data_IF_627611110846
#
_entry.id   IF_627611110846
#
_cell.length_a   1.000
_cell.length_b   1.000
_cell.length_c   1.000
_cell.angle_alpha   90.00
_cell.angle_beta   90.00
_cell.angle_gamma   90.00
#
_symmetry.space_group_name_H-M   'P 1'
#
loop_
_entity.id
_entity.type
_entity.pdbx_description
1 polymer ?
#
# COMPACT_ATOMS: atom_id res chain seq x y z
N UNK A 1 -1.05 -14.87 7.56
CA UNK A 1 -0.91 -16.04 7.16
C UNK A 1 -1.46 -17.02 8.27
N UNK A 2 -1.27 -17.13 9.37
CA UNK A 2 -1.74 -17.53 10.32
C UNK A 2 -2.89 -17.49 10.36
N UNK A 3 -3.25 -16.33 10.94
CA UNK A 3 -5.16 -16.63 11.18
C UNK A 3 -6.27 -16.41 9.44
N UNK A 4 -4.86 -16.56 8.98
CA UNK A 4 -6.26 -16.19 7.39
C UNK A 4 -6.22 -18.23 6.87
N UNK A 5 -5.13 -18.96 7.30
CA UNK A 5 -5.20 -19.92 7.51
C UNK A 5 -5.90 -20.95 8.50
N UNK A 6 -5.94 -20.06 9.44
CA UNK A 6 -7.20 -21.08 10.00
C UNK A 6 -8.70 -20.72 9.71
N UNK A 7 -9.14 -19.60 9.37
CA UNK A 7 -10.28 -19.36 8.75
C UNK A 7 -10.34 -20.41 7.63
N UNK A 8 -9.64 -20.49 6.81
CA UNK A 8 -9.54 -21.88 5.68
C UNK A 8 -9.01 -21.05 4.23
N UNK A 9 -8.05 -20.31 4.33
CA UNK A 9 -7.58 -19.86 3.61
C UNK A 9 -6.17 -20.89 2.74
N UNK A 10 -6.43 -20.95 1.98
CA UNK A 10 -5.35 -22.21 0.93
C UNK A 10 -4.65 -21.28 -0.03
N UNK A 11 -4.32 -19.89 0.39
CA UNK A 11 -2.93 -19.13 0.18
C UNK A 11 -2.92 -17.64 0.25
N UNK A 12 -2.25 -17.30 0.33
CA UNK A 12 -1.84 -15.63 0.96
C UNK A 12 -1.28 -15.06 -0.66
N UNK A 13 -2.44 -13.42 -0.83
CA UNK A 13 -1.77 -12.70 -1.72
C UNK A 13 -0.89 -11.51 -1.12
N UNK A 14 -0.11 -10.90 -1.34
CA UNK A 14 0.83 -9.53 -0.47
C UNK A 14 1.34 -8.95 -1.74
N UNK A 15 0.98 -7.39 -1.49
CA UNK A 15 1.37 -6.87 -2.21
C UNK A 15 2.65 -5.87 -1.56
N UNK A 16 2.01 -5.12 -0.72
CA UNK A 16 2.97 -3.72 0.37
C UNK A 16 4.10 -4.24 0.76
N UNK A 17 4.07 -5.35 1.23
CA UNK A 17 5.00 -6.14 1.56
C UNK A 17 6.20 -6.07 0.91
N UNK A 18 5.86 -6.82 -0.18
CA UNK A 18 6.97 -6.77 -1.26
C UNK A 18 7.25 -5.65 -2.05
N UNK A 19 6.50 -4.55 -2.15
CA UNK A 19 7.19 -3.37 -2.48
C UNK A 19 7.88 -2.46 -1.77
N UNK A 20 8.17 -2.91 -0.27
CA UNK A 20 9.24 -2.39 0.33
C UNK A 20 10.42 -3.21 0.53
N UNK A 21 10.28 -4.24 -0.15
CA UNK A 21 11.70 -5.48 -0.58
C UNK A 21 12.67 -4.99 -0.64
N UNK A 22 14.02 -5.16 -0.20
CA UNK A 22 15.18 -4.53 -1.02
C UNK A 22 15.51 -4.51 -2.27
N UNK A 23 14.91 -5.82 -2.76
CA UNK A 23 15.20 -5.50 -4.64
C UNK A 23 13.97 -5.22 -4.89
N UNK A 24 13.03 -4.43 -4.38
CA UNK A 24 12.24 -3.51 -4.86
C UNK A 24 12.88 -2.36 -5.25
N UNK A 25 12.36 -1.95 -6.75
CA UNK A 25 12.73 -0.67 -7.93
C UNK A 25 11.96 0.56 -7.59
N UNK A 26 11.34 0.55 -6.28
CA UNK A 26 10.21 1.58 -6.04
C UNK A 26 11.43 2.63 -5.21
N UNK A 27 11.39 3.96 -5.40
CA UNK A 27 12.03 4.39 -4.81
C UNK A 27 12.13 4.67 -3.46
N UNK A 28 13.51 5.01 -2.73
CA UNK A 28 13.39 4.86 -1.17
C UNK A 28 12.41 5.74 -0.37
N UNK A 29 12.24 6.53 -0.69
CA UNK A 29 11.46 7.42 -0.30
C UNK A 29 9.84 6.97 -0.04
N UNK A 30 9.09 6.25 -1.72
CA UNK A 30 8.18 5.58 -1.13
C UNK A 30 8.40 4.81 -0.04
N UNK A 31 9.43 3.95 -0.09
CA UNK A 31 9.52 2.41 0.82
C UNK A 31 9.40 2.80 2.06
N UNK A 32 10.01 4.09 2.59
CA UNK A 32 10.33 4.69 4.17
C UNK A 32 8.67 5.32 4.38
N UNK A 33 7.83 6.05 3.49
CA UNK A 33 6.46 6.27 3.62
C UNK A 33 5.62 5.19 4.07
N UNK A 34 5.88 3.99 2.98
CA UNK A 34 5.02 3.06 3.78
C UNK A 34 5.31 2.29 5.26
N UNK A 35 7.12 1.85 5.37
CA UNK A 35 7.48 1.73 6.38
C UNK A 35 7.19 2.61 8.30
N UNK A 36 6.59 3.77 7.39
CA UNK A 36 6.39 5.09 8.90
C UNK A 36 4.79 4.90 8.71
N UNK A 37 4.04 4.05 7.88
CA UNK A 37 2.52 4.08 7.85
C UNK A 37 2.44 3.72 9.81
N UNK A 38 1.23 4.54 9.92
CA UNK A 38 0.55 4.02 10.99
C UNK A 38 -1.28 3.85 10.26
N UNK A 39 -1.62 3.40 11.62
CA UNK A 39 -3.33 2.52 10.51
C UNK A 39 -4.07 3.68 10.52
N UNK A 40 -3.92 4.76 10.53
CA UNK A 40 -5.01 5.78 10.29
C UNK A 40 -3.94 6.42 9.33
N UNK A 41 -3.34 6.50 8.80
CA UNK A 41 -2.60 7.01 7.37
C UNK A 41 -3.16 6.69 6.33
N UNK A 42 -4.04 5.33 6.40
CA UNK A 42 -4.64 4.90 4.98
C UNK A 42 -5.69 5.43 4.84
N UNK A 43 -6.42 5.78 3.62
CA UNK A 43 -7.36 6.10 3.22
C UNK A 43 -8.04 6.18 1.47
N UNK A 44 -8.99 6.23 1.14
CA UNK A 44 -9.56 5.58 -0.03
C UNK A 44 -9.91 7.18 -0.92
N UNK A 45 -9.36 7.11 -1.79
CA UNK A 45 -10.00 8.18 -2.89
C UNK A 45 -10.39 7.24 -4.15
N UNK A 46 -11.27 8.36 -4.97
CA UNK A 46 -12.07 7.88 -6.63
C UNK A 46 -13.19 7.28 -6.18
N UNK A 47 -13.66 7.03 -5.04
CA UNK A 47 -15.09 6.44 -4.62
C UNK A 47 -15.92 7.09 -5.26
N UNK A 48 -16.40 8.52 -5.60
CA UNK A 48 -17.31 9.05 -6.69
C UNK A 48 -16.93 8.81 -8.47
N UNK A 49 -15.93 8.16 -8.92
CA UNK A 49 -15.33 7.99 -10.09
C UNK A 49 -16.01 7.02 -10.17
N UNK A 50 -15.94 5.78 -9.21
CA UNK A 50 -16.45 4.17 -9.45
C UNK A 50 -14.79 3.12 -9.61
N UNK A 51 -13.55 4.29 -9.14
CA UNK A 51 -12.13 3.41 -9.30
C UNK A 51 -11.59 3.98 -8.00
N UNK A 52 -12.07 3.57 -7.22
CA UNK A 52 -11.67 3.44 -5.29
C UNK A 52 -9.88 2.59 -5.56
N UNK A 53 -9.29 3.32 -4.87
CA UNK A 53 -7.98 3.08 -4.78
C UNK A 53 -7.51 3.29 -3.21
N UNK A 54 -6.56 2.35 -2.81
CA UNK A 54 -6.37 2.84 -1.34
C UNK A 54 -5.02 3.51 -1.28
N UNK A 55 -4.39 4.68 -0.36
CA UNK A 55 -2.93 5.05 -1.00
C UNK A 55 -2.66 5.77 0.67
N UNK A 56 -1.48 5.72 0.78
CA UNK A 56 -1.35 6.58 2.55
C UNK A 56 -1.80 8.29 2.02
N UNK A 57 -2.38 8.25 3.21
CA UNK A 57 -2.56 9.92 3.09
C UNK A 57 -1.39 10.99 3.15
N UNK A 58 -1.54 11.61 2.15
CA UNK A 58 -0.35 13.50 2.13
C UNK A 58 -0.99 14.48 1.60
N UNK A 59 -0.69 15.05 0.80
CA UNK A 59 -0.82 16.75 0.55
C UNK A 59 -2.13 16.17 -0.83
N UNK A 60 -1.84 15.72 -1.86
CA UNK A 60 -1.90 15.10 -3.20
C UNK A 60 -3.88 14.27 -2.91
N UNK A 61 -3.26 13.40 -1.57
CA UNK A 61 -5.11 13.08 -1.34
C UNK A 61 -6.22 14.26 -0.49
N UNK A 62 -5.40 14.92 0.14
CA UNK A 62 -6.40 15.63 0.92
C UNK A 62 -7.39 16.56 -0.09
N UNK A 63 -5.97 16.82 -1.08
CA UNK A 63 -6.45 17.91 -2.10
C UNK A 63 -7.76 17.27 -3.03
N UNK A 64 -7.20 16.08 -3.36
CA UNK A 64 -8.27 15.08 -4.40
C UNK A 64 -9.76 15.06 -3.33
N UNK A 65 -9.45 14.50 -2.02
CA UNK A 65 -10.54 14.06 -1.14
C UNK A 65 -11.54 14.82 -0.97
N UNK A 66 -10.87 16.68 -0.87
CA UNK A 66 -11.51 18.09 -0.41
C UNK A 66 -12.58 18.03 -1.86
N UNK A 67 -11.60 18.57 -3.35
CA UNK A 67 -12.67 18.36 -4.19
C UNK A 67 -13.63 17.11 -4.57
N UNK A 68 -13.35 15.81 -4.55
CA UNK A 68 -14.37 15.10 -4.60
C UNK A 68 -15.63 14.89 -3.97
N UNK A 69 -15.29 15.67 -2.33
CA UNK A 69 -16.64 16.14 -1.71
C UNK A 69 -17.73 17.15 -2.03
N UNK A 70 -16.48 18.12 -2.78
CA UNK A 70 -16.94 19.22 -3.91
C UNK A 70 -17.93 18.51 -4.96
N UNK A 71 -18.00 17.68 -5.31
CA UNK A 71 -18.63 17.12 -6.44
C UNK A 71 -17.98 17.67 -7.23
N UNK A 72 -16.48 17.57 -7.64
CA UNK A 72 -15.96 17.89 -9.21
C UNK A 72 -15.97 16.94 -9.80
N UNK A 73 -16.04 17.33 -11.32
CA UNK A 73 -16.11 16.07 -12.12
C UNK A 73 -15.25 15.28 -12.52
N UNK A 74 -15.53 14.65 -13.20
CA UNK A 74 -14.56 13.46 -12.85
C UNK A 74 -13.09 13.24 -13.87
N UNK A 75 -12.97 14.19 -14.92
CA UNK A 75 -12.04 14.94 -15.79
C UNK A 75 -11.29 15.80 -14.74
N UNK A 76 -11.73 16.54 -14.08
CA UNK A 76 -10.84 17.11 -13.07
C UNK A 76 -10.02 16.47 -12.12
N UNK A 77 -10.73 15.77 -11.64
CA UNK A 77 -10.27 14.33 -9.81
C UNK A 77 -9.41 13.43 -11.34
N UNK A 78 -9.48 13.01 -12.51
CA UNK A 78 -8.55 12.19 -13.17
C UNK A 78 -7.03 13.31 -13.23
N UNK A 79 -7.17 14.07 -13.73
CA UNK A 79 -5.96 15.13 -13.91
C UNK A 79 -5.29 15.41 -12.78
N UNK A 80 -5.87 15.46 -11.74
CA UNK A 80 -5.03 15.59 -10.43
C UNK A 80 -4.10 13.74 -9.96
N UNK A 81 -4.94 12.62 -10.74
CA UNK A 81 -3.88 11.47 -10.62
C UNK A 81 -3.12 11.29 -11.47
N UNK A 82 -3.00 11.79 -12.94
CA UNK A 82 -2.74 11.54 -13.97
C UNK A 82 -1.33 11.80 -13.67
N UNK A 83 -0.28 10.66 -13.68
CA UNK A 83 0.97 10.49 -13.43
C UNK A 83 1.19 10.13 -12.37
N UNK A 84 0.79 10.31 -11.43
CA UNK A 84 0.88 10.25 -9.51
C UNK A 84 1.64 9.24 -8.99
N UNK A 85 1.21 7.96 -9.97
CA UNK A 85 1.85 6.98 -9.42
C UNK A 85 3.45 7.15 -9.35
N UNK A 86 3.92 7.43 -10.97
CA UNK A 86 4.97 7.64 -11.62
C UNK A 86 5.91 8.96 -10.17
N UNK A 87 5.08 9.55 -10.19
CA UNK A 87 5.97 10.69 -9.55
C UNK A 87 6.55 9.95 -7.87
N UNK A 88 5.35 9.33 -7.04
CA UNK A 88 5.64 8.62 -6.16
C UNK A 88 6.81 7.50 -6.21
N UNK A 89 6.60 6.51 -7.13
CA UNK A 89 7.56 5.31 -7.48
C UNK A 89 8.88 5.50 -7.92
N UNK A 90 9.08 6.20 -9.06
CA UNK A 90 10.43 6.54 -9.65
C UNK A 90 10.70 8.15 -9.37
N UNK A 91 10.24 8.94 -9.24
CA UNK A 91 10.87 10.54 -8.71
C UNK A 91 11.09 10.65 -7.32
N UNK A 92 9.89 9.98 -6.11
CA UNK A 92 10.12 9.89 -4.70
C UNK A 92 9.26 10.82 -4.39
N UNK A 93 8.32 11.60 -5.10
CA UNK A 93 7.51 12.53 -4.72
C UNK A 93 6.25 11.67 -3.42
N UNK A 94 6.47 11.60 -2.27
CA UNK A 94 5.84 11.50 -1.67
C UNK A 94 4.95 11.92 -1.59
N UNK A 95 4.96 13.44 -1.39
CA UNK A 95 3.92 14.65 -1.06
C UNK A 95 2.76 15.05 -2.63
N UNK A 96 3.00 14.81 -3.09
CA UNK A 96 1.89 14.69 -4.42
C UNK A 96 1.77 13.73 -5.42
N UNK A 97 2.51 12.98 -4.76
CA UNK A 97 2.51 11.53 -5.69
C UNK A 97 1.77 10.25 -4.94
N UNK A 98 1.18 9.44 -6.08
CA UNK A 98 0.19 8.56 -5.29
C UNK A 98 0.57 7.35 -4.61
N UNK A 99 0.61 7.25 -3.65
CA UNK A 99 1.60 6.06 -2.56
C UNK A 99 0.67 5.45 -2.58
N UNK A 100 0.52 3.63 -3.45
CA UNK A 100 -0.82 2.98 -3.04
C UNK A 100 0.06 2.25 -2.22
N UNK A 101 -1.05 1.58 -1.25
CA UNK A 101 -0.35 0.39 -0.18
C UNK A 101 -1.58 0.18 0.62
N UNK A 102 -1.67 -1.30 1.16
CA UNK A 102 -3.23 -2.07 1.44
C UNK A 102 -3.00 -1.86 3.00
N UNK A 103 -4.52 -1.53 3.55
CA UNK A 103 -4.49 -1.43 4.68
C UNK A 103 -3.68 -1.81 5.85
N UNK A 104 -3.54 -3.07 5.58
CA UNK A 104 -1.71 -3.66 6.08
C UNK A 104 -0.56 -3.00 6.09
N UNK A 105 -0.40 -1.67 5.76
CA UNK A 105 0.45 -1.39 5.33
C UNK A 105 1.63 -0.56 6.63
N UNK A 106 0.63 -0.26 7.89
CA UNK A 106 1.24 -0.56 9.15
C UNK A 106 1.98 -1.59 9.88
N UNK A 107 1.53 -2.76 9.43
CA UNK A 107 2.32 -3.47 10.00
C UNK A 107 3.69 -4.24 9.19
N UNK A 108 4.57 -3.25 7.99
CA UNK A 108 5.18 -3.25 7.41
C UNK A 108 6.14 -2.31 8.10
N UNK A 109 7.45 -2.80 9.06
CA UNK A 109 7.84 -1.67 9.49
C UNK A 109 9.28 -1.76 9.59
N UNK A 110 10.34 -2.58 8.53
CA UNK A 110 11.27 -2.76 7.62
C UNK A 110 11.31 -3.14 6.19
N UNK A 111 12.66 -2.92 5.90
CA UNK A 111 12.59 -3.26 4.48
C UNK A 111 13.73 -4.79 4.72
N UNK A 112 13.53 -5.49 4.24
CA UNK A 112 13.45 -7.01 4.10
C UNK A 112 14.02 -7.69 2.63
N UNK A 113 14.97 -8.75 2.47
CA UNK A 113 15.06 -9.31 1.08
C UNK A 113 14.12 -10.13 0.90
N UNK A 114 13.62 -10.25 -0.63
CA UNK A 114 12.11 -11.63 -0.71
C UNK A 114 11.83 -12.39 0.01
N UNK A 115 13.32 -13.29 -0.60
CA UNK A 115 13.34 -14.43 0.60
C UNK A 115 13.32 -14.58 1.71
N UNK A 116 13.37 -13.56 2.83
CA UNK A 116 13.64 -12.98 4.02
C UNK A 116 12.10 -13.35 4.17
N UNK A 117 11.44 -12.09 3.36
CA UNK A 117 9.80 -12.01 3.51
C UNK A 117 9.47 -13.42 3.22
N UNK A 118 9.46 -14.46 2.32
CA UNK A 118 9.09 -15.34 2.10
C UNK A 118 9.24 -16.32 2.93
N UNK A 119 10.74 -16.57 3.52
CA UNK A 119 10.88 -17.55 4.60
C UNK A 119 10.19 -17.19 5.71
N UNK A 120 9.79 -15.71 6.13
CA UNK A 120 9.33 -15.58 7.45
C UNK A 120 7.77 -16.47 7.38
N UNK A 121 6.83 -15.64 6.18
CA UNK A 121 5.95 -16.15 5.45
C UNK A 121 5.56 -17.80 5.88
N UNK A 122 6.61 -18.84 5.48
CA UNK A 122 6.52 -19.99 5.39
C UNK A 122 6.97 -20.88 7.12
N UNK A 123 7.76 -19.96 7.37
CA UNK A 123 7.76 -20.80 9.02
C UNK A 123 6.87 -20.66 9.87
N UNK A 124 6.47 -19.22 9.76
CA UNK A 124 4.62 -18.97 10.41
C UNK A 124 3.73 -20.01 10.34
N UNK A 125 3.59 -20.23 8.83
CA UNK A 125 2.51 -21.10 8.07
C UNK A 125 2.92 -22.63 9.14
N UNK A 126 4.52 -22.88 8.73
CA UNK A 126 4.78 -24.78 9.10
C UNK A 126 4.81 -24.56 10.33
N UNK A 127 4.95 -23.64 11.12
CA UNK A 127 4.58 -23.53 12.84
C UNK A 127 3.19 -23.74 13.46
N UNK A 128 2.32 -23.09 12.67
CA UNK A 128 0.48 -23.62 13.05
C UNK A 128 0.17 -25.69 12.52
N UNK A 129 0.83 -25.84 11.33
CA UNK A 129 0.47 -26.63 10.58
C UNK A 129 1.04 -27.64 11.34
N UNK A 130 2.68 -27.25 12.30
CA UNK A 130 2.93 -28.31 12.54
C UNK A 130 2.09 -28.81 14.55
N UNK A 131 1.49 -27.96 14.92
CA UNK A 131 0.88 -27.74 15.88
C UNK A 131 -0.23 -28.60 16.22
N UNK A 132 -1.23 -29.51 15.03
CA UNK A 132 -2.24 -29.98 15.42
C UNK A 132 -2.09 -31.49 15.96
#
# INVERSE_FOLDING_TARGET
IEQMCSLGAQGVQMGTRFVVAKESTVHENYKQRVVKAKDIDSEVTGMSTGHPIRVIRNKMTREYLKKEKEGAPFEELEQMTLGALRKAVVEGDVMYGSVMAGQSAALVKKEETCAEIIRDVMSGAEKLLGQK
#
